data_IF_902063817113
#
_entry.id   IF_902063817113
#
_cell.length_a   1.000
_cell.length_b   1.000
_cell.length_c   1.000
_cell.angle_alpha   90.00
_cell.angle_beta   90.00
_cell.angle_gamma   90.00
#
_symmetry.space_group_name_H-M   'P 1'
#
loop_
_entity.id
_entity.type
_entity.pdbx_description
1 polymer ?
#
# COMPACT_ATOMS: atom_id res chain seq x y z
N UNK A 1 26.97 -42.70 60.96
CA UNK A 1 25.47 -42.96 61.08
C UNK A 1 25.02 -42.38 62.46
N UNK A 2 24.65 -41.08 62.44
CA UNK A 2 24.47 -40.09 63.37
C UNK A 2 23.60 -39.14 62.66
N UNK A 3 22.41 -38.74 62.97
CA UNK A 3 20.98 -37.77 63.26
C UNK A 3 21.97 -36.33 63.73
N UNK A 4 21.23 -35.52 63.12
CA UNK A 4 21.49 -34.22 63.55
C UNK A 4 20.07 -33.47 62.75
N UNK A 5 19.48 -32.68 64.04
CA UNK A 5 18.08 -32.27 63.87
C UNK A 5 18.28 -31.30 62.75
N UNK A 6 17.19 -31.14 61.74
CA UNK A 6 16.20 -29.72 61.19
C UNK A 6 15.32 -29.04 61.50
N UNK A 7 14.90 -27.80 61.77
CA UNK A 7 13.92 -27.39 62.53
C UNK A 7 13.12 -26.61 62.03
N UNK A 8 11.73 -26.88 62.38
CA UNK A 8 10.31 -26.62 62.02
C UNK A 8 9.62 -25.92 60.64
N UNK A 9 8.59 -27.09 60.85
CA UNK A 9 7.22 -26.87 60.61
C UNK A 9 6.67 -26.05 59.83
N UNK A 10 6.21 -25.55 58.66
CA UNK A 10 5.11 -24.62 57.87
C UNK A 10 3.86 -25.87 56.87
N UNK A 11 2.89 -25.54 57.33
CA UNK A 11 2.18 -26.76 56.75
C UNK A 11 1.41 -26.63 55.14
N UNK A 12 1.13 -27.44 54.71
CA UNK A 12 0.26 -27.91 53.69
C UNK A 12 -0.80 -27.21 52.96
N UNK A 13 -1.02 -27.67 51.64
CA UNK A 13 -1.80 -27.12 50.33
C UNK A 13 -3.14 -27.19 50.61
N UNK A 14 -3.55 -25.64 49.95
CA UNK A 14 -4.66 -25.80 49.60
C UNK A 14 -6.00 -26.48 49.55
N UNK A 15 -7.51 -25.70 49.77
CA UNK A 15 -8.10 -25.61 48.36
C UNK A 15 -8.48 -24.33 48.39
N UNK A 16 -8.74 -23.55 47.25
CA UNK A 16 -9.41 -22.03 46.92
C UNK A 16 -11.26 -22.56 46.80
N UNK A 17 -11.95 -21.75 47.64
CA UNK A 17 -13.44 -22.13 47.33
C UNK A 17 -13.88 -20.52 47.00
N UNK A 18 -14.21 -20.85 45.18
CA UNK A 18 -14.82 -19.59 44.79
C UNK A 18 -16.21 -19.40 45.54
N UNK A 19 -16.22 -18.78 46.45
CA UNK A 19 -17.49 -17.76 46.63
C UNK A 19 -18.11 -16.83 45.38
N UNK A 20 -18.56 -17.44 44.39
CA UNK A 20 -19.61 -16.24 43.74
C UNK A 20 -20.56 -15.63 44.73
N UNK A 21 -20.71 -15.12 45.13
CA UNK A 21 -21.34 -14.45 46.07
C UNK A 21 -21.48 -12.63 45.52
N UNK A 22 -22.23 -12.39 44.72
CA UNK A 22 -23.23 -11.21 44.64
C UNK A 22 -22.31 -9.71 44.85
N UNK A 23 -21.53 -9.49 43.91
CA UNK A 23 -21.52 -8.07 44.52
C UNK A 23 -22.01 -6.85 43.15
N UNK A 24 -23.16 -6.86 42.83
CA UNK A 24 -23.73 -5.65 42.17
C UNK A 24 -22.41 -5.28 41.16
N UNK A 25 -23.13 -5.23 39.82
CA UNK A 25 -22.95 -4.12 38.28
C UNK A 25 -23.50 -2.91 38.65
N UNK A 26 -23.51 -2.64 39.62
CA UNK A 26 -24.46 -0.92 39.99
C UNK A 26 -22.44 0.25 40.17
N UNK A 27 -21.80 -0.48 40.82
CA UNK A 27 -20.61 0.19 40.98
C UNK A 27 -19.43 -0.22 40.10
N UNK A 28 -19.70 -0.29 38.79
CA UNK A 28 -19.00 -0.43 37.89
C UNK A 28 -19.47 0.09 36.88
N UNK A 29 -20.44 1.00 36.49
CA UNK A 29 -21.20 1.76 35.84
C UNK A 29 -20.78 3.70 36.53
N UNK A 30 -20.39 3.44 37.85
CA UNK A 30 -20.65 4.47 38.48
C UNK A 30 -19.14 5.17 38.61
N UNK A 31 -18.50 4.47 38.13
CA UNK A 31 -16.50 4.17 38.19
C UNK A 31 -16.27 5.60 36.61
N UNK A 32 -17.35 5.43 35.80
CA UNK A 32 -17.04 5.17 34.58
C UNK A 32 -17.35 6.92 33.70
N UNK A 33 -18.43 7.24 34.77
CA UNK A 33 -18.91 8.46 34.67
C UNK A 33 -18.37 9.95 34.84
N UNK A 34 -17.03 9.65 35.56
CA UNK A 34 -16.61 10.47 36.11
C UNK A 34 -14.84 10.85 35.96
N UNK A 35 -15.09 11.37 34.52
CA UNK A 35 -13.16 11.91 34.44
C UNK A 35 -13.17 13.06 33.32
N UNK A 36 -14.55 13.54 33.17
CA UNK A 36 -14.36 15.15 32.39
C UNK A 36 -15.48 15.72 33.01
N UNK A 37 -15.37 16.75 33.72
CA UNK A 37 -15.76 17.48 34.30
C UNK A 37 -16.15 18.54 33.58
N UNK A 38 -17.22 19.30 32.92
CA UNK A 38 -17.09 20.56 31.74
C UNK A 38 -16.86 21.55 32.67
N UNK A 39 -15.80 22.36 32.76
CA UNK A 39 -15.83 23.51 33.33
C UNK A 39 -15.63 24.58 32.32
N UNK A 40 -16.41 25.39 31.81
CA UNK A 40 -16.62 26.56 31.66
C UNK A 40 -15.82 27.13 30.48
N UNK A 41 -16.36 27.34 29.35
CA UNK A 41 -15.99 27.66 28.24
C UNK A 41 -15.29 29.40 28.36
N UNK A 42 -13.81 28.72 27.85
CA UNK A 42 -12.88 30.31 28.04
C UNK A 42 -13.23 30.71 26.55
N UNK A 43 -13.37 31.79 26.30
CA UNK A 43 -13.78 32.89 25.80
C UNK A 43 -12.57 33.48 24.23
N UNK A 44 -12.84 33.30 23.09
CA UNK A 44 -11.86 33.75 22.23
C UNK A 44 -10.52 33.92 21.39
N UNK A 45 -10.32 33.15 20.44
CA UNK A 45 -10.15 34.14 19.41
C UNK A 45 -9.89 33.67 17.75
N UNK A 46 -10.61 34.76 16.90
CA UNK A 46 -10.76 34.32 15.69
C UNK A 46 -9.47 33.94 15.10
N UNK A 47 -9.44 33.07 14.33
CA UNK A 47 -8.70 32.56 13.15
C UNK A 47 -7.42 31.44 13.19
N UNK A 48 -7.18 31.01 13.82
CA UNK A 48 -5.96 29.80 13.23
C UNK A 48 -6.35 28.90 14.05
N UNK A 49 -6.34 27.32 13.08
CA UNK A 49 -6.99 26.18 12.96
C UNK A 49 -5.29 25.88 13.28
N UNK A 50 -5.20 25.44 14.74
CA UNK A 50 -4.05 24.63 15.25
C UNK A 50 -4.36 23.14 14.03
N UNK A 51 -3.80 22.74 13.12
CA UNK A 51 -3.58 20.85 12.32
C UNK A 51 -3.06 20.28 13.40
N UNK A 52 -3.15 19.66 14.42
CA UNK A 52 -2.41 18.79 15.26
C UNK A 52 -1.37 17.79 14.16
N UNK A 53 -0.25 17.56 14.37
CA UNK A 53 0.52 16.59 13.39
C UNK A 53 0.11 15.72 13.20
N UNK A 54 -0.34 15.54 11.64
CA UNK A 54 -0.17 13.84 11.19
C UNK A 54 -0.49 12.72 11.98
N UNK A 55 -1.56 12.83 12.46
CA UNK A 55 -2.18 11.39 12.71
C UNK A 55 -2.62 10.89 11.32
N UNK A 56 -2.52 9.77 10.99
CA UNK A 56 -2.89 9.12 9.78
C UNK A 56 -4.02 8.65 9.71
N UNK A 57 -4.65 9.44 8.30
CA UNK A 57 -6.48 9.81 8.71
C UNK A 57 -7.35 8.17 8.56
N UNK A 58 -7.45 7.89 9.92
CA UNK A 58 -7.73 6.91 10.23
C UNK A 58 -9.33 6.81 11.17
N UNK A 59 -9.93 7.96 10.42
CA UNK A 59 -11.40 8.35 10.56
C UNK A 59 -12.15 7.22 9.73
N UNK A 60 -12.79 6.56 9.54
CA UNK A 60 -13.73 5.69 9.11
C UNK A 60 -14.92 6.76 7.90
N UNK A 61 -15.16 7.85 8.54
CA UNK A 61 -16.09 8.54 7.93
C UNK A 61 -15.57 9.12 6.86
N UNK A 62 -13.97 9.59 6.82
CA UNK A 62 -13.19 10.70 5.74
C UNK A 62 -13.65 9.18 4.57
N UNK A 63 -13.34 7.91 4.30
CA UNK A 63 -13.30 6.61 3.88
C UNK A 63 -14.52 6.34 3.16
N UNK A 64 -15.52 6.22 4.08
CA UNK A 64 -16.75 5.67 3.78
C UNK A 64 -18.28 6.66 2.65
N UNK A 65 -17.86 7.39 2.08
CA UNK A 65 -18.14 8.25 1.38
C UNK A 65 -18.07 8.16 -0.33
N UNK A 66 -16.91 7.30 -0.26
CA UNK A 66 -15.92 7.97 -1.24
C UNK A 66 -15.37 6.22 -2.25
N UNK A 67 -15.44 6.39 -3.34
CA UNK A 67 -15.46 4.91 -4.59
C UNK A 67 -14.32 5.24 -4.40
N UNK A 68 -13.26 4.88 -3.74
CA UNK A 68 -11.66 4.41 -4.06
C UNK A 68 -11.23 3.06 -4.67
N UNK A 69 -11.65 3.12 -5.76
CA UNK A 69 -10.35 2.67 -6.52
C UNK A 69 -9.97 3.38 -7.69
N UNK A 70 -8.68 3.69 -7.63
CA UNK A 70 -7.72 4.45 -8.42
C UNK A 70 -7.56 3.52 -9.48
N UNK A 71 -8.81 4.54 -10.57
CA UNK A 71 -9.15 3.97 -12.00
C UNK A 71 -7.24 4.15 -12.48
N UNK A 72 -7.31 2.60 -12.92
CA UNK A 72 -5.92 2.98 -13.77
C UNK A 72 -5.89 3.08 -15.50
N UNK A 73 -5.64 4.16 -16.24
CA UNK A 73 -5.28 4.02 -17.46
C UNK A 73 -4.51 3.53 -18.21
N UNK A 74 -3.97 2.80 -19.02
CA UNK A 74 -3.14 2.31 -19.74
C UNK A 74 -3.02 2.67 -21.74
N UNK A 75 -2.47 3.78 -21.76
CA UNK A 75 -2.08 4.13 -23.22
C UNK A 75 -0.91 4.02 -24.21
N UNK A 76 -1.10 3.23 -25.10
CA UNK A 76 -0.47 3.97 -26.23
C UNK A 76 0.35 5.40 -26.57
N UNK A 77 1.60 5.34 -27.17
CA UNK A 77 2.04 7.06 -27.68
C UNK A 77 0.83 7.18 -28.80
N UNK A 78 -0.06 6.64 -29.69
CA UNK A 78 -0.82 7.37 -30.31
C UNK A 78 -2.29 7.43 -29.88
N UNK A 79 -2.64 7.53 -28.59
CA UNK A 79 -3.58 7.71 -27.71
C UNK A 79 -4.57 6.87 -27.81
N UNK A 80 -4.50 5.34 -28.31
CA UNK A 80 -5.29 4.46 -28.23
C UNK A 80 -4.94 3.86 -26.90
N UNK A 81 -5.89 3.53 -26.12
CA UNK A 81 -6.06 3.20 -24.33
C UNK A 81 -7.67 2.77 -24.05
N UNK A 82 -7.15 1.80 -22.94
CA UNK A 82 -8.21 1.39 -21.81
C UNK A 82 -7.97 1.89 -20.54
N UNK A 83 -9.03 2.15 -19.78
CA UNK A 83 -9.78 2.77 -18.93
C UNK A 83 -9.51 1.55 -17.86
N UNK A 84 -9.49 1.21 -16.72
CA UNK A 84 -10.10 0.21 -15.76
C UNK A 84 -10.35 0.21 -14.42
N UNK A 85 -11.65 0.05 -14.21
CA UNK A 85 -12.20 0.73 -13.03
C UNK A 85 -11.84 0.03 -11.69
N UNK A 86 -11.28 -1.23 -11.84
CA UNK A 86 -10.77 -2.20 -11.32
C UNK A 86 -9.64 -3.10 -11.27
N UNK A 87 -8.46 -1.89 -10.41
CA UNK A 87 -7.03 -1.91 -10.63
C UNK A 87 -6.67 -1.96 -9.27
N UNK A 88 -5.34 -2.94 -9.26
CA UNK A 88 -4.73 -2.83 -7.97
C UNK A 88 -3.32 -2.37 -8.67
N UNK A 89 -2.60 -1.74 -8.26
CA UNK A 89 -1.49 -1.21 -8.24
C UNK A 89 0.00 -1.39 -7.23
N UNK A 90 0.74 -2.38 -7.20
CA UNK A 90 1.78 -2.25 -6.26
C UNK A 90 3.47 -1.77 -6.59
N UNK A 91 3.83 -1.24 -6.17
CA UNK A 91 4.98 -0.63 -7.10
C UNK A 91 6.21 -0.87 -5.53
N UNK A 92 7.71 -1.37 -6.29
CA UNK A 92 8.98 -1.50 -5.40
C UNK A 92 10.04 -0.78 -6.19
N UNK A 93 11.07 -0.34 -5.66
CA UNK A 93 12.33 0.49 -5.83
C UNK A 93 13.27 -0.70 -5.22
N UNK A 94 14.51 -0.93 -5.79
CA UNK A 94 15.23 -1.58 -5.31
C UNK A 94 16.51 -0.45 -5.40
N UNK A 95 17.36 0.15 -4.00
CA UNK A 95 18.70 0.63 -4.03
C UNK A 95 19.67 0.14 -4.40
N UNK A 96 20.59 -0.11 -5.36
CA UNK A 96 21.69 -0.44 -5.19
C UNK A 96 22.92 0.39 -4.87
N UNK A 97 23.25 -0.18 -4.09
CA UNK A 97 24.68 0.65 -2.92
C UNK A 97 25.92 -0.56 -2.61
N UNK A 98 26.62 0.22 -3.39
CA UNK A 98 28.09 -0.92 -3.27
C UNK A 98 29.12 -0.23 -1.93
N UNK A 99 29.64 -0.66 -1.61
CA UNK A 99 30.22 -0.27 0.52
C UNK A 99 31.09 -1.02 0.35
N UNK A 100 32.08 -0.42 1.17
CA UNK A 100 33.74 -0.83 1.30
C UNK A 100 33.59 -1.13 3.38
N UNK A 101 33.75 -1.97 3.29
CA UNK A 101 34.27 -2.08 4.53
C UNK A 101 35.61 -1.47 5.05
N UNK A 102 35.87 -0.73 6.18
CA UNK A 102 37.00 -0.20 7.30
C UNK A 102 37.59 -1.27 8.13
N UNK A 103 38.90 -1.18 8.31
CA UNK A 103 39.61 -2.02 9.34
C UNK A 103 39.65 -0.99 10.77
N UNK A 104 38.89 -1.66 11.67
CA UNK A 104 39.53 -1.04 13.13
C UNK A 104 38.26 -0.01 13.03
N UNK A 105 37.18 -0.16 12.66
CA UNK A 105 35.95 0.77 13.42
C UNK A 105 34.44 0.06 12.74
N UNK A 106 33.77 -0.35 13.08
CA UNK A 106 31.94 -0.62 12.93
C UNK A 106 31.81 0.18 11.40
N UNK A 107 30.84 -0.55 10.95
CA UNK A 107 30.27 0.11 9.64
C UNK A 107 30.94 0.28 8.29
N UNK A 108 30.45 0.51 7.48
CA UNK A 108 31.16 0.76 5.33
C UNK A 108 30.90 2.09 5.42
N UNK A 109 32.12 2.01 4.41
CA UNK A 109 31.39 3.54 3.54
C UNK A 109 30.77 3.18 2.11
N UNK A 110 29.88 3.69 2.34
CA UNK A 110 29.04 3.80 0.96
C UNK A 110 29.87 4.41 0.15
N UNK A 111 30.45 3.69 -1.44
CA UNK A 111 30.98 4.44 -2.48
C UNK A 111 30.00 4.91 -3.64
N UNK A 112 28.88 4.23 -3.58
CA UNK A 112 27.75 4.29 -4.61
C UNK A 112 26.56 4.08 -3.95
N UNK A 113 25.42 4.85 -4.28
CA UNK A 113 24.36 4.51 -4.28
C UNK A 113 23.48 5.20 -5.92
N UNK A 114 23.25 4.53 -5.88
CA UNK A 114 22.16 4.18 -7.32
C UNK A 114 20.60 3.68 -6.91
N UNK A 115 19.47 4.12 -7.55
CA UNK A 115 18.31 3.50 -7.31
C UNK A 115 17.44 3.23 -8.46
N UNK A 116 17.44 1.91 -8.42
CA UNK A 116 17.14 1.07 -9.74
C UNK A 116 16.00 1.47 -10.41
N UNK A 117 15.28 0.78 -11.13
CA UNK A 117 13.95 1.09 -11.71
C UNK A 117 12.95 0.78 -10.99
N UNK A 118 11.76 1.32 -11.06
CA UNK A 118 10.49 0.30 -10.21
C UNK A 118 9.81 -0.52 -10.78
N UNK A 119 9.62 -1.53 -9.82
CA UNK A 119 9.23 -3.01 -10.46
C UNK A 119 7.43 -2.36 -10.13
N UNK A 120 6.55 -2.75 -11.39
CA UNK A 120 5.21 -2.39 -11.00
C UNK A 120 4.44 -3.72 -11.12
N UNK A 121 3.57 -4.00 -10.19
CA UNK A 121 2.78 -5.25 -10.61
C UNK A 121 1.72 -5.18 -10.07
N UNK A 122 0.73 -5.05 -11.38
CA UNK A 122 -0.71 -4.50 -11.32
C UNK A 122 -1.85 -5.57 -11.57
N UNK A 123 -2.92 -6.21 -10.70
CA UNK A 123 -3.60 -6.80 -10.76
C UNK A 123 -5.06 -6.04 -11.03
N UNK A 124 -5.31 -6.46 -12.73
CA UNK A 124 -6.65 -6.33 -13.16
C UNK A 124 -7.67 -7.36 -13.08
N UNK A 125 -9.17 -6.27 -12.89
CA UNK A 125 -10.44 -6.66 -12.83
C UNK A 125 -11.50 -6.74 -13.99
N UNK A 126 -11.21 -7.79 -15.00
CA UNK A 126 -11.62 -7.30 -16.19
C UNK A 126 -13.66 -7.93 -15.93
N UNK A 127 -14.06 -7.13 -16.28
CA UNK A 127 -15.78 -7.24 -16.59
C UNK A 127 -16.60 -7.37 -17.96
N UNK A 128 -17.34 -8.18 -17.82
CA UNK A 128 -18.25 -8.20 -19.24
C UNK A 128 -19.37 -6.91 -19.06
N UNK A 129 -19.47 -5.17 -20.31
CA UNK A 129 -20.04 -4.03 -19.80
C UNK A 129 -21.12 -4.26 -21.20
N UNK A 130 -22.32 -4.87 -21.19
CA UNK A 130 -23.43 -4.39 -21.90
C UNK A 130 -24.03 -3.02 -21.95
N UNK A 131 -24.50 -2.10 -22.62
CA UNK A 131 -25.51 -0.93 -22.04
C UNK A 131 -24.83 -0.37 -21.29
N UNK A 132 -23.84 -0.46 -20.33
CA UNK A 132 -23.69 0.26 -19.35
C UNK A 132 -23.57 -0.50 -18.06
N UNK A 133 -24.19 -1.97 -18.20
CA UNK A 133 -24.51 -2.51 -17.06
C UNK A 133 -23.57 -3.95 -16.95
N UNK A 134 -23.46 -4.30 -16.02
CA UNK A 134 -22.25 -5.57 -15.55
C UNK A 134 -22.86 -6.83 -16.62
N UNK A 135 -22.51 -7.31 -17.24
CA UNK A 135 -23.52 -8.32 -18.28
C UNK A 135 -22.80 -9.79 -17.44
N UNK A 136 -23.69 -10.80 -17.27
CA UNK A 136 -23.20 -12.36 -16.67
C UNK A 136 -22.56 -12.54 -18.14
N UNK A 137 -21.92 -12.77 -18.56
CA UNK A 137 -20.93 -13.02 -19.67
C UNK A 137 -19.74 -13.06 -19.03
N UNK A 138 -18.68 -13.65 -19.82
CA UNK A 138 -17.19 -13.70 -19.86
C UNK A 138 -16.48 -13.06 -20.80
N UNK A 139 -16.18 -11.89 -20.14
CA UNK A 139 -15.33 -10.86 -20.92
C UNK A 139 -14.44 -10.94 -21.93
N UNK A 140 -15.08 -11.72 -23.00
CA UNK A 140 -14.07 -12.19 -24.05
C UNK A 140 -13.49 -10.91 -24.92
N UNK A 141 -14.24 -10.01 -25.05
CA UNK A 141 -13.89 -8.51 -25.69
C UNK A 141 -12.78 -7.78 -25.03
N UNK A 142 -12.94 -7.47 -24.13
CA UNK A 142 -11.99 -7.07 -22.83
C UNK A 142 -11.07 -7.83 -23.05
N UNK A 143 -10.73 -8.96 -22.82
CA UNK A 143 -9.56 -10.00 -22.54
C UNK A 143 -8.83 -9.37 -23.94
N UNK A 144 -9.24 -9.61 -24.86
CA UNK A 144 -8.65 -9.16 -26.22
C UNK A 144 -8.37 -8.51 -26.49
N UNK A 145 -9.20 -7.01 -25.71
CA UNK A 145 -8.71 -5.97 -25.97
C UNK A 145 -7.53 -5.73 -25.07
N UNK A 146 -7.19 -6.29 -24.07
CA UNK A 146 -6.05 -6.16 -23.06
C UNK A 146 -5.01 -6.86 -23.31
N UNK A 147 -5.55 -7.73 -23.87
CA UNK A 147 -4.29 -8.70 -25.02
C UNK A 147 -3.42 -7.53 -25.81
N UNK A 148 -4.52 -7.36 -26.66
CA UNK A 148 -3.48 -6.26 -27.86
C UNK A 148 -2.89 -5.27 -27.18
N UNK A 149 -3.32 -4.13 -26.33
CA UNK A 149 -2.88 -3.61 -25.33
C UNK A 149 -1.27 -3.94 -25.09
N UNK A 150 -1.42 -5.15 -24.42
CA UNK A 150 -0.19 -5.69 -23.46
C UNK A 150 0.86 -6.19 -24.72
N UNK A 151 0.53 -7.07 -25.77
CA UNK A 151 1.58 -7.43 -26.75
C UNK A 151 2.30 -6.03 -27.17
N UNK A 152 1.60 -5.20 -27.19
CA UNK A 152 2.31 -3.72 -27.88
C UNK A 152 3.84 -3.70 -27.21
N UNK A 153 4.74 -3.68 -27.90
CA UNK A 153 6.49 -3.53 -28.18
C UNK A 153 6.83 -2.30 -28.10
N UNK A 154 6.03 -1.40 -27.00
CA UNK A 154 6.58 -0.67 -26.92
C UNK A 154 5.97 0.06 -25.37
N UNK A 155 6.38 1.74 -24.72
CA UNK A 155 6.28 1.70 -23.39
C UNK A 155 4.66 2.11 -23.58
N UNK A 156 4.19 1.98 -22.56
CA UNK A 156 2.78 2.65 -22.30
C UNK A 156 2.79 3.56 -21.31
N UNK A 157 1.93 4.65 -21.46
CA UNK A 157 1.53 5.91 -21.13
C UNK A 157 1.08 4.90 -19.68
N UNK A 158 0.61 5.54 -18.24
CA UNK A 158 0.29 4.97 -17.32
C UNK A 158 -0.49 6.51 -16.43
N UNK A 159 -1.80 6.48 -16.32
CA UNK A 159 -2.16 7.34 -15.76
C UNK A 159 -2.91 6.64 -14.09
N UNK A 160 -2.66 7.12 -13.18
CA UNK A 160 -3.39 6.45 -11.66
C UNK A 160 -2.64 7.68 -11.09
N UNK A 161 -3.61 7.82 -10.14
CA UNK A 161 -3.29 9.05 -8.93
C UNK A 161 -1.97 8.26 -7.67
N UNK A 162 -2.02 6.91 -7.63
CA UNK A 162 -1.06 5.91 -7.10
C UNK A 162 0.07 5.79 -7.59
N UNK A 163 0.23 5.70 -8.74
CA UNK A 163 1.58 5.68 -9.71
C UNK A 163 1.89 7.02 -9.58
N UNK A 164 1.43 8.02 -10.26
CA UNK A 164 1.38 9.41 -10.35
C UNK A 164 2.65 10.00 -8.86
N UNK A 165 1.60 9.66 -7.92
CA UNK A 165 2.53 10.21 -6.75
C UNK A 165 3.98 9.60 -6.36
N UNK A 166 4.02 8.53 -7.08
CA UNK A 166 5.69 7.82 -7.09
C UNK A 166 6.30 8.61 -8.05
N UNK A 167 5.65 9.62 -9.04
CA UNK A 167 6.75 10.01 -10.15
C UNK A 167 6.80 9.21 -11.51
N UNK A 168 5.50 7.81 -11.38
CA UNK A 168 5.66 6.56 -12.53
C UNK A 168 4.52 6.95 -13.45
N UNK A 169 5.07 7.60 -14.64
CA UNK A 169 4.28 8.14 -15.87
C UNK A 169 4.14 7.35 -17.07
N UNK A 170 5.37 6.63 -17.56
CA UNK A 170 5.42 5.08 -17.87
C UNK A 170 5.89 3.85 -17.72
N UNK A 171 5.29 2.84 -18.06
CA UNK A 171 5.41 1.58 -17.76
C UNK A 171 6.01 0.78 -19.10
N UNK A 172 7.06 -0.26 -19.05
CA UNK A 172 7.17 -1.07 -20.12
C UNK A 172 6.86 -2.50 -19.63
N UNK A 173 5.89 -3.45 -20.15
CA UNK A 173 5.45 -4.48 -19.78
C UNK A 173 6.71 -5.51 -20.01
N UNK A 174 6.44 -6.18 -19.38
CA UNK A 174 7.86 -7.60 -18.55
C UNK A 174 7.12 -8.72 -19.04
N UNK A 175 5.88 -9.29 -18.35
CA UNK A 175 4.92 -10.22 -18.54
C UNK A 175 3.60 -10.08 -18.65
N UNK A 176 2.74 -10.89 -18.54
CA UNK A 176 1.14 -11.13 -17.81
C UNK A 176 0.78 -12.43 -17.77
N UNK A 177 0.13 -12.65 -16.44
CA UNK A 177 -0.29 -14.04 -16.56
C UNK A 177 -2.43 -14.14 -16.41
N UNK A 178 -2.75 -15.30 -16.78
CA UNK A 178 -3.95 -15.12 -16.60
C UNK A 178 -4.54 -16.85 -16.63
N UNK A 179 -5.16 -16.93 -15.18
CA UNK A 179 -5.61 -18.32 -15.04
C UNK A 179 -6.90 -18.35 -15.70
N UNK A 180 -7.46 -19.61 -15.47
CA UNK A 180 -9.02 -19.60 -15.91
C UNK A 180 -9.82 -19.86 -14.65
N UNK A 181 -10.64 -18.95 -14.63
CA UNK A 181 -11.64 -18.73 -13.17
C UNK A 181 -12.66 -19.64 -13.76
N UNK A 182 -13.54 -19.47 -12.47
CA UNK A 182 -14.83 -20.13 -12.85
C UNK A 182 -16.33 -19.47 -12.42
N UNK A 183 -16.03 -18.69 -12.10
CA UNK A 183 -16.49 -17.03 -12.00
C UNK A 183 -16.95 -16.45 -13.75
N UNK A 184 -18.08 -16.21 -13.97
CA UNK A 184 -18.60 -16.50 -15.56
C UNK A 184 -18.06 -14.85 -16.08
N UNK A 185 -18.26 -14.29 -15.15
CA UNK A 185 -18.70 -12.60 -15.71
C UNK A 185 -16.95 -12.12 -15.59
N UNK A 186 -16.24 -12.61 -14.98
CA UNK A 186 -15.31 -12.02 -13.92
C UNK A 186 -13.72 -12.31 -14.27
N UNK A 187 -13.08 -11.61 -14.90
CA UNK A 187 -11.31 -12.74 -15.27
C UNK A 187 -10.65 -11.57 -14.32
N UNK A 188 -9.73 -12.29 -13.68
CA UNK A 188 -8.25 -11.53 -13.40
C UNK A 188 -7.21 -11.37 -14.06
N UNK A 189 -6.32 -10.45 -14.38
CA UNK A 189 -5.37 -10.56 -15.19
C UNK A 189 -4.38 -9.80 -14.24
N UNK A 190 -2.87 -10.74 -14.04
CA UNK A 190 -1.59 -10.13 -13.38
C UNK A 190 -0.78 -9.43 -14.64
N UNK A 191 -0.36 -8.28 -13.98
CA UNK A 191 0.83 -7.88 -14.91
C UNK A 191 1.96 -7.66 -14.16
N UNK A 192 2.92 -8.00 -14.71
CA UNK A 192 4.50 -7.04 -14.17
C UNK A 192 5.05 -6.45 -15.12
N UNK A 193 5.25 -5.07 -15.05
CA UNK A 193 5.61 -3.87 -15.52
C UNK A 193 7.07 -3.67 -15.13
N UNK A 194 7.78 -2.67 -15.93
CA UNK A 194 8.78 -1.72 -15.33
C UNK A 194 8.92 -0.04 -15.42
N UNK A 195 9.25 0.73 -14.82
CA UNK A 195 8.70 1.71 -15.04
C UNK A 195 10.27 2.56 -16.16
N UNK A 196 9.67 3.37 -17.13
CA UNK A 196 10.11 4.33 -17.97
C UNK A 196 10.33 5.32 -17.55
N UNK A 197 11.64 6.61 -17.84
CA UNK A 197 11.90 7.46 -18.10
C UNK A 197 11.98 8.28 -19.73
N UNK A 198 11.87 9.56 -19.94
CA UNK A 198 12.38 10.24 -20.93
C UNK A 198 14.28 10.40 -20.79
N UNK A 199 14.77 10.06 -21.66
CA UNK A 199 16.21 10.27 -21.43
C UNK A 199 15.95 11.47 -22.86
N UNK A 200 16.10 12.69 -21.85
CA UNK A 200 17.06 13.53 -23.24
C UNK A 200 18.68 13.17 -23.71
N UNK A 201 18.53 12.79 -24.90
CA UNK A 201 19.94 12.77 -25.24
C UNK A 201 20.67 14.18 -25.12
N UNK A 202 21.04 14.54 -25.08
CA UNK A 202 22.08 15.79 -24.92
C UNK A 202 23.82 15.76 -26.01
N UNK A 203 23.54 15.53 -27.44
CA UNK A 203 25.44 15.19 -27.78
C UNK A 203 25.51 16.70 -27.36
N UNK A 204 26.88 16.78 -26.57
CA UNK A 204 28.02 18.20 -26.63
C UNK A 204 28.88 17.93 -27.87
N UNK A 205 29.10 16.91 -28.66
CA UNK A 205 30.33 16.49 -28.87
C UNK A 205 30.36 17.54 -30.62
N UNK A 206 29.28 18.16 -31.50
CA UNK A 206 29.77 19.39 -32.32
C UNK A 206 29.55 20.58 -31.97
N UNK A 207 30.86 20.74 -31.07
CA UNK A 207 31.17 22.60 -30.76
C UNK A 207 31.95 22.32 -32.81
N UNK A 208 31.51 23.16 -33.56
CA UNK A 208 31.77 23.86 -34.89
C UNK A 208 32.93 24.04 -34.51
N UNK A 209 34.10 24.04 -35.47
CA UNK A 209 35.68 24.67 -34.81
C UNK A 209 35.21 26.35 -35.38
N UNK A 210 35.58 27.24 -34.47
CA UNK A 210 35.34 28.34 -34.51
C UNK A 210 36.11 29.16 -36.19
N UNK A 211 35.74 29.31 -37.16
CA UNK A 211 36.52 30.17 -38.24
C UNK A 211 37.06 31.10 -37.87
#
# INVERSE_FOLDING_TARGET
MSLIPQPSLGGKKLPVSIDLAAMSWGQHMAKKLIRFKELGGSPERDGITVHEIGQPITDPEYWEGRWVLCPLRLERENGEGLTFADAVAAASREHRIISTALTGRDGTVKEYINAGDWAVNIVLGLQCVEGGEIADKWPTNEVREVRKLLEANEALRVHSEFLDALNIGRLVIRSYSLSQMTEANYQVVEISAVSDEDYEIFSTDYEQPKK
#
